data_IF_025920240731
#
_entry.id   IF_025920240731
#
_cell.length_a   1.000
_cell.length_b   1.000
_cell.length_c   1.000
_cell.angle_alpha   90.00
_cell.angle_beta   90.00
_cell.angle_gamma   90.00
#
_symmetry.space_group_name_H-M   'P 1'
#
loop_
_entity.id
_entity.type
_entity.pdbx_description
1 polymer ?
#
# COMPACT_ATOMS: atom_id res chain seq x y z
N UNK A 1 -7.14 12.57 -0.21
CA UNK A 1 -6.16 13.45 0.66
C UNK A 1 -7.44 14.96 0.34
N UNK A 2 -7.00 15.68 1.55
CA UNK A 2 -7.32 17.14 1.03
C UNK A 2 -7.01 18.21 -0.19
N UNK A 3 -5.83 16.90 -0.75
CA UNK A 3 -5.47 17.62 -2.18
C UNK A 3 -5.98 16.66 -3.39
N UNK A 4 -7.59 15.80 -2.77
CA UNK A 4 -7.69 15.56 -4.01
C UNK A 4 -7.96 13.85 -4.04
N UNK A 5 -8.20 13.05 -5.11
CA UNK A 5 -7.84 11.66 -4.67
C UNK A 5 -6.78 11.26 -5.89
N UNK A 6 -6.29 9.99 -5.57
CA UNK A 6 -5.16 9.54 -6.76
C UNK A 6 -5.89 7.87 -7.10
N UNK A 7 -5.44 8.18 -8.18
CA UNK A 7 -5.65 6.61 -8.94
C UNK A 7 -4.20 5.71 -8.69
N UNK A 8 -3.45 4.59 -8.93
CA UNK A 8 -2.72 3.96 -8.98
C UNK A 8 -3.07 2.64 -9.67
N UNK A 9 -2.83 2.22 -10.83
CA UNK A 9 -3.03 0.99 -11.58
C UNK A 9 -2.39 0.00 -10.72
N UNK A 10 -2.91 -1.51 -10.89
CA UNK A 10 -2.39 -2.70 -10.66
C UNK A 10 -1.29 -2.43 -11.02
N UNK A 11 -0.45 -3.56 -10.12
CA UNK A 11 0.82 -4.19 -10.83
C UNK A 11 0.51 -5.04 -12.19
N UNK A 12 1.17 -5.41 -12.92
CA UNK A 12 1.36 -5.84 -14.16
C UNK A 12 1.80 -7.32 -13.71
N UNK A 13 1.19 -7.91 -13.26
CA UNK A 13 2.00 -9.61 -12.94
C UNK A 13 0.90 -10.81 -13.29
N UNK A 14 1.53 -11.68 -13.90
CA UNK A 14 0.68 -13.22 -14.01
C UNK A 14 0.34 -13.84 -12.85
N UNK A 15 -1.06 -13.83 -12.60
CA UNK A 15 -2.10 -14.05 -11.34
C UNK A 15 -1.90 -15.54 -11.30
N UNK A 16 -1.22 -16.01 -10.04
CA UNK A 16 -1.31 -17.51 -9.94
C UNK A 16 -2.93 -17.27 -8.37
N UNK A 17 -2.96 -16.79 -7.46
CA UNK A 17 -4.06 -17.02 -6.67
C UNK A 17 -4.16 -15.43 -6.17
N UNK A 18 -5.55 -15.92 -5.61
CA UNK A 18 -5.71 -14.15 -5.39
C UNK A 18 -5.77 -14.05 -3.57
N UNK A 19 -5.96 -15.21 -2.72
CA UNK A 19 -5.89 -14.80 -1.06
C UNK A 19 -4.86 -14.47 -0.85
N UNK A 20 -4.78 -13.45 0.13
CA UNK A 20 -4.22 -12.29 0.95
C UNK A 20 -3.76 -11.59 0.19
N UNK A 21 -4.68 -11.05 -1.35
CA UNK A 21 -3.90 -9.89 -2.15
C UNK A 21 -4.47 -8.99 -1.21
N UNK A 22 -5.69 -8.44 -0.68
CA UNK A 22 -5.95 -7.45 0.28
C UNK A 22 -5.16 -7.40 1.56
N UNK A 23 -4.66 -8.56 2.29
CA UNK A 23 -3.77 -8.26 3.09
C UNK A 23 -2.61 -7.89 3.07
N UNK A 24 -1.87 -8.00 1.93
CA UNK A 24 -0.61 -7.24 1.18
C UNK A 24 -0.85 -5.98 0.91
N UNK A 25 -2.24 -5.88 0.26
CA UNK A 25 -2.24 -4.44 -0.09
C UNK A 25 -2.31 -3.89 1.03
N UNK A 26 -3.38 -3.94 2.15
CA UNK A 26 -3.43 -3.30 3.39
C UNK A 26 -1.55 -3.10 4.48
N UNK A 27 -1.24 -4.35 4.40
CA UNK A 27 0.00 -4.19 5.23
C UNK A 27 1.20 -3.15 4.19
N UNK A 28 1.16 -3.67 3.11
CA UNK A 28 2.10 -2.27 2.44
C UNK A 28 1.45 -0.94 2.65
N UNK A 29 0.24 -0.37 2.65
CA UNK A 29 -0.53 0.31 3.05
C UNK A 29 0.23 1.15 4.21
N UNK A 30 -0.06 0.65 5.48
CA UNK A 30 0.48 0.71 6.56
C UNK A 30 2.06 0.82 6.94
N UNK A 31 2.58 0.02 6.17
CA UNK A 31 4.10 -0.19 6.33
C UNK A 31 4.42 1.39 5.24
N UNK A 32 4.28 1.37 4.22
CA UNK A 32 4.32 2.96 3.85
C UNK A 32 4.27 4.26 4.42
N UNK A 33 2.80 4.07 5.17
CA UNK A 33 2.78 4.88 6.41
C UNK A 33 3.25 5.22 7.24
N UNK A 34 3.58 4.29 7.77
CA UNK A 34 4.79 3.89 8.76
C UNK A 34 6.29 4.74 8.60
N UNK A 35 6.49 4.34 7.63
CA UNK A 35 8.20 4.50 7.00
C UNK A 35 8.30 6.25 6.14
N UNK A 36 6.71 7.06 6.46
CA UNK A 36 6.68 8.27 6.48
C UNK A 36 6.58 8.97 7.71
N UNK A 37 6.51 8.28 8.92
CA UNK A 37 6.42 8.99 10.28
C UNK A 37 4.69 9.47 10.30
N UNK A 38 3.93 8.77 9.69
CA UNK A 38 1.98 9.47 9.62
C UNK A 38 1.00 8.38 10.38
N UNK A 39 1.62 7.51 10.88
CA UNK A 39 0.97 6.84 12.29
C UNK A 39 0.66 7.34 13.41
N UNK A 40 -0.33 6.52 14.57
CA UNK A 40 -0.32 7.22 15.69
C UNK A 40 -1.44 8.44 16.07
N UNK A 41 -1.96 8.84 17.03
CA UNK A 41 -2.66 9.77 17.36
C UNK A 41 -2.11 11.06 17.17
N UNK A 42 -1.35 11.09 17.71
CA UNK A 42 -0.31 12.63 17.57
C UNK A 42 0.17 13.15 15.67
N UNK A 43 -0.30 12.17 15.24
CA UNK A 43 0.35 12.42 13.85
C UNK A 43 -1.26 12.27 12.66
N UNK A 44 -2.29 12.81 13.21
CA UNK A 44 -3.21 12.60 12.77
C UNK A 44 -3.57 13.69 11.99
N UNK A 45 -3.34 15.40 12.56
CA UNK A 45 -3.29 16.36 11.56
C UNK A 45 -2.42 16.32 10.21
N UNK A 46 -1.50 15.70 10.33
CA UNK A 46 -0.33 15.33 8.97
C UNK A 46 -0.91 14.47 8.37
N UNK A 47 -1.64 12.78 8.69
CA UNK A 47 -2.10 12.33 8.12
C UNK A 47 -2.79 12.88 7.65
N UNK A 48 -4.17 13.54 7.75
CA UNK A 48 -5.14 14.17 7.14
C UNK A 48 -4.83 15.05 5.80
N UNK A 49 -3.76 15.75 6.45
CA UNK A 49 -2.94 16.65 5.38
C UNK A 49 -1.92 16.29 4.19
N UNK A 50 -1.90 14.87 3.98
CA UNK A 50 -0.65 14.03 3.30
C UNK A 50 -1.16 14.54 2.44
N UNK A 51 -0.17 15.21 1.23
CA UNK A 51 0.00 15.62 -0.06
C UNK A 51 -0.04 14.37 -0.93
N UNK A 52 -0.66 14.67 -2.21
CA UNK A 52 -1.10 13.27 -3.32
C UNK A 52 0.31 13.32 -3.30
N UNK A 53 1.64 13.35 -3.44
CA UNK A 53 2.65 12.91 -4.07
C UNK A 53 3.03 11.55 -3.09
N UNK A 54 2.97 12.30 -2.09
CA UNK A 54 3.09 11.49 -0.84
C UNK A 54 2.29 10.24 -0.92
N UNK A 55 0.67 10.59 -0.69
CA UNK A 55 -0.38 9.54 -0.83
C UNK A 55 -0.48 8.33 -2.09
N UNK A 56 0.16 9.14 -3.35
CA UNK A 56 0.51 8.10 -4.37
C UNK A 56 1.48 7.14 -4.32
N UNK A 57 2.88 7.79 -3.60
CA UNK A 57 3.93 6.28 -3.23
C UNK A 57 3.07 5.65 -1.90
N UNK A 58 2.35 5.92 -1.17
CA UNK A 58 1.83 4.82 -0.18
C UNK A 58 0.85 3.83 -1.17
N UNK A 59 -0.01 4.54 -1.92
CA UNK A 59 -0.92 3.51 -2.85
C UNK A 59 -0.09 3.12 -3.73
N UNK A 60 1.12 2.85 -3.85
CA UNK A 60 2.13 1.96 -5.13
C UNK A 60 2.52 1.42 -4.08
N UNK A 61 2.71 1.42 -3.16
CA UNK A 61 4.06 0.49 -2.10
C UNK A 61 2.56 -0.70 -1.86
N UNK A 62 1.45 -0.59 -1.43
CA UNK A 62 0.69 -1.26 -1.27
C UNK A 62 0.27 -2.14 -2.22
N UNK A 63 0.15 -1.30 -3.69
CA UNK A 63 -0.57 -2.11 -4.82
C UNK A 63 0.76 -3.19 -5.09
N UNK A 64 2.18 -2.84 -4.85
CA UNK A 64 3.11 -3.95 -5.24
C UNK A 64 3.22 -4.42 -4.59
N UNK A 65 2.56 -4.73 -3.23
CA UNK A 65 2.92 -6.01 -2.23
C UNK A 65 1.59 -6.64 -2.53
N UNK A 66 0.54 -6.42 -2.76
CA UNK A 66 -0.85 -7.07 -3.72
C UNK A 66 -0.51 -7.99 -4.70
N UNK A 67 0.75 -7.30 -5.82
CA UNK A 67 0.99 -7.75 -7.19
C UNK A 67 1.90 -8.43 -7.09
N UNK A 68 2.63 -8.98 -6.14
CA UNK A 68 3.84 -9.88 -5.90
C UNK A 68 3.05 -10.95 -5.09
N UNK A 69 2.10 -10.70 -4.20
CA UNK A 69 1.30 -11.49 -3.25
C UNK A 69 0.59 -12.91 -4.35
N UNK A 70 -0.20 -11.99 -5.20
CA UNK A 70 -0.85 -12.29 -6.53
C UNK A 70 -0.36 -13.44 -7.23
N UNK A 71 0.88 -13.37 -7.42
CA UNK A 71 1.85 -13.72 -8.66
C UNK A 71 2.44 -15.01 -7.97
N UNK A 72 2.10 -15.33 -6.99
CA UNK A 72 2.52 -17.19 -5.79
C UNK A 72 1.12 -18.06 -4.75
N UNK A 73 1.78 -19.06 -4.91
CA UNK A 73 -0.17 -19.52 -4.15
C UNK A 73 -0.15 -19.29 -2.73
N UNK A 74 -1.32 -19.65 -2.65
CA UNK A 74 -1.72 -18.79 -1.18
C UNK A 74 -1.48 -16.57 -0.96
N UNK A 75 -1.72 -16.97 0.46
CA UNK A 75 -1.15 -15.68 1.02
C UNK A 75 0.08 -15.60 1.36
N UNK A 76 1.57 -15.81 0.70
CA UNK A 76 2.25 -15.57 0.57
C UNK A 76 3.12 -13.80 0.58
N UNK A 77 3.21 -13.11 1.61
CA UNK A 77 3.36 -11.89 1.57
C UNK A 77 5.02 -12.05 1.75
N UNK A 78 5.56 -10.51 0.59
CA UNK A 78 6.64 -9.87 0.29
C UNK A 78 7.50 -9.95 1.62
N UNK A 79 8.54 -9.97 2.39
CA UNK A 79 9.05 -9.27 3.49
C UNK A 79 9.84 -7.89 3.09
N UNK A 80 9.87 -7.28 3.87
CA UNK A 80 10.52 -5.67 3.81
C UNK A 80 12.26 -5.98 2.81
N UNK A 81 12.35 -5.28 2.04
CA UNK A 81 13.68 -4.67 1.55
C UNK A 81 14.69 -3.72 2.03
#
# INVERSE_FOLDING_TARGET
>A
CAGGTVRVPAGNVEVVDTVGAGDAFMTGLIDALWSLDLLGADRRAQLTGIDRDALTAVVRAATLNSALTVARAGADLPDRV
#
